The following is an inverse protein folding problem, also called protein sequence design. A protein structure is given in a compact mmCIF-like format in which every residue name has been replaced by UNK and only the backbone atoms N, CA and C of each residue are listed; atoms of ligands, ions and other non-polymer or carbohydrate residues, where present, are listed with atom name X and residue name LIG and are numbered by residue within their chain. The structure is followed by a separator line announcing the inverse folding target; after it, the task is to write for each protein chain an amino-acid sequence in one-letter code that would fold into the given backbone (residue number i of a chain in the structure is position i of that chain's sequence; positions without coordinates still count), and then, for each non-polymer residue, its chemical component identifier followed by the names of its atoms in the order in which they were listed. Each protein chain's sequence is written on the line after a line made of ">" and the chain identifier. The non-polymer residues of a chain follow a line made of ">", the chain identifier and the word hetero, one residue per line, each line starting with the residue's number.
data_IF_308366668415
#
_entry.id   IF_308366668415
#
_cell.length_a   1.000
_cell.length_b   1.000
_cell.length_c   1.000
_cell.angle_alpha   90.00
_cell.angle_beta   90.00
_cell.angle_gamma   90.00
#
_symmetry.space_group_name_H-M   'P 1'
#
loop_
_entity.id
_entity.type
_entity.pdbx_description
1 polymer ?
#
# COMPACT_ATOMS: atom_id res chain seq x y z
N UNK A 1 4.92 -8.75 -6.02
CA UNK A 1 4.32 -7.34 -6.90
C UNK A 1 4.60 -5.86 -6.07
N UNK A 2 4.34 -4.92 -7.04
CA UNK A 2 5.24 -4.06 -6.85
C UNK A 2 3.53 -3.06 -5.47
N UNK A 3 2.49 -4.26 -5.93
CA UNK A 3 1.25 -3.45 -5.07
C UNK A 3 1.37 -3.88 -3.87
N UNK A 4 1.90 -5.26 -3.47
CA UNK A 4 2.29 -5.69 -1.91
C UNK A 4 3.22 -4.84 -1.68
N UNK A 5 3.97 -4.40 -2.23
CA UNK A 5 5.18 -3.50 -1.78
C UNK A 5 4.52 -2.47 -0.96
N UNK A 6 3.59 -1.87 -1.57
CA UNK A 6 2.76 -0.45 -1.43
C UNK A 6 2.02 -0.76 -0.18
N UNK A 7 1.19 -1.61 -0.04
CA UNK A 7 0.19 -2.31 0.83
C UNK A 7 1.24 -2.42 2.26
N UNK A 8 2.29 -3.03 1.89
CA UNK A 8 3.14 -3.56 3.37
C UNK A 8 4.03 -2.19 3.78
N UNK A 9 4.21 -0.87 2.87
CA UNK A 9 4.66 -0.01 3.38
C UNK A 9 3.57 1.27 4.18
N UNK A 10 2.65 1.16 4.22
CA UNK A 10 1.46 1.71 4.57
C UNK A 10 1.08 1.40 5.78
N UNK A 11 0.61 0.06 5.80
CA UNK A 11 0.23 -0.97 7.20
C UNK A 11 -0.92 -0.48 7.84
N UNK A 12 -0.63 0.05 9.24
CA UNK A 12 -1.87 0.62 9.56
C UNK A 12 -1.92 1.68 10.06
N UNK A 13 -0.67 2.76 8.85
CA UNK A 13 -0.21 4.18 9.30
C UNK A 13 -1.83 4.98 7.97
N UNK A 14 -1.49 6.24 8.16
CA UNK A 14 -2.38 6.86 7.15
C UNK A 14 -1.24 7.83 6.95
N UNK A 15 -0.50 7.77 5.43
CA UNK A 15 0.55 8.36 5.05
C UNK A 15 0.20 9.19 3.53
N UNK A 16 1.30 10.41 3.42
CA UNK A 16 1.74 10.35 2.07
C UNK A 16 2.54 10.08 1.04
N UNK A 17 1.64 10.56 -0.33
CA UNK A 17 2.49 9.48 -1.81
C UNK A 17 3.84 9.77 -1.12
N UNK A 18 4.49 10.41 -0.95
CA UNK A 18 5.90 10.82 -1.02
C UNK A 18 6.52 9.64 0.06
N UNK A 19 6.02 9.11 1.27
CA UNK A 19 6.08 8.42 2.26
C UNK A 19 6.41 6.77 1.70
N UNK A 20 5.15 6.72 0.97
CA UNK A 20 5.02 5.19 -0.04
C UNK A 20 6.26 5.69 -1.08
N UNK A 21 6.58 6.38 -1.74
CA UNK A 21 7.66 6.65 -2.76
C UNK A 21 9.22 6.22 -2.14
N UNK A 22 9.32 6.88 -0.97
CA UNK A 22 10.93 6.58 0.09
C UNK A 22 10.71 5.24 0.37
N UNK A 23 9.25 4.67 1.18
CA UNK A 23 9.39 3.21 1.71
C UNK A 23 9.55 2.19 0.50
N UNK A 24 9.05 2.43 -0.39
CA UNK A 24 8.90 1.47 -1.57
C UNK A 24 10.16 1.40 -2.00
N UNK A 25 10.77 2.32 -2.40
CA UNK A 25 12.08 3.05 -3.70
C UNK A 25 11.51 2.92 -4.73
N UNK A 26 9.97 2.84 -5.34
CA UNK A 26 9.65 3.19 -6.31
C UNK A 26 9.84 4.62 -6.48
N UNK A 27 9.58 4.93 -8.45
CA UNK A 27 9.88 5.87 -8.46
C UNK A 27 8.37 6.51 -8.51
N UNK A 28 8.23 7.84 -8.17
CA UNK A 28 6.86 8.97 -8.03
C UNK A 28 5.55 8.58 -9.00
N UNK A 29 6.29 8.00 -10.17
CA UNK A 29 5.09 8.32 -11.64
C UNK A 29 5.19 6.54 -11.25
N UNK A 30 5.75 5.06 -11.11
CA UNK A 30 4.99 4.24 -10.82
C UNK A 30 4.20 3.92 -9.52
N UNK A 31 5.09 4.75 -8.38
CA UNK A 31 4.27 4.44 -6.86
C UNK A 31 2.57 5.33 -7.26
N UNK A 32 2.59 6.05 -7.96
CA UNK A 32 1.47 6.40 -8.64
C UNK A 32 0.20 5.62 -8.99
N UNK A 33 0.88 5.09 -10.01
CA UNK A 33 0.26 3.72 -11.02
C UNK A 33 -0.21 2.77 -9.71
N UNK A 34 0.86 2.02 -9.09
CA UNK A 34 0.25 1.39 -7.92
C UNK A 34 -0.80 1.35 -6.63
N UNK A 35 -0.68 2.82 -6.17
CA UNK A 35 -1.15 3.58 -5.43
C UNK A 35 -3.06 3.39 -6.19
N UNK A 36 -2.87 3.79 -7.42
CA UNK A 36 -4.56 3.46 -8.18
C UNK A 36 -5.13 2.53 -8.43
N UNK A 37 -3.99 1.40 -8.47
CA UNK A 37 -4.14 -0.08 -9.13
C UNK A 37 -4.94 -0.37 -7.42
N UNK A 38 -4.33 -0.60 -6.80
CA UNK A 38 -4.74 -0.61 -5.52
C UNK A 38 -6.06 -0.15 -4.71
N UNK A 39 -6.33 0.99 -5.17
CA UNK A 39 -6.98 1.59 -4.58
C UNK A 39 -8.59 1.54 -5.33
N UNK A 40 -7.96 1.03 -6.72
CA UNK A 40 -9.09 0.62 -7.38
C UNK A 40 -9.94 -1.15 -7.18
N UNK A 41 -8.74 -1.89 -6.44
CA UNK A 41 -9.29 -3.38 -6.01
C UNK A 41 -9.98 -2.93 -4.58
N UNK A 42 -10.24 -1.81 -4.05
CA UNK A 42 -10.56 -1.56 -3.01
C UNK A 42 -9.95 -1.59 -1.43
N UNK A 43 -8.61 -1.76 -1.73
CA UNK A 43 -7.36 -2.06 -0.95
C UNK A 43 -7.27 -0.65 -0.10
N UNK A 44 -7.19 0.44 -0.40
CA UNK A 44 -6.94 1.71 -0.73
C UNK A 44 -7.77 2.69 -0.39
N UNK A 45 -7.78 4.05 0.51
CA UNK A 45 -8.44 4.83 0.62
C UNK A 45 -8.13 5.81 0.46
N UNK A 46 -8.87 7.05 0.00
CA UNK A 46 -7.81 8.78 -0.14
C UNK A 46 -8.39 9.43 1.36
N UNK A 47 -7.74 10.10 1.46
CA UNK A 47 -7.85 11.25 2.49
C UNK A 47 -7.27 12.70 2.91
N UNK A 48 -8.10 13.80 2.70
CA UNK A 48 -8.06 14.89 2.63
C UNK A 48 -7.33 15.19 3.68
N UNK A 49 -5.90 15.97 4.20
CA UNK A 49 -5.81 16.37 5.20
C UNK A 49 -6.64 17.40 5.98
N UNK A 50 -6.61 17.29 6.94
CA UNK A 50 -7.28 17.97 7.98
C UNK A 50 -7.13 19.53 7.94
N UNK A 51 -5.95 19.72 8.28
CA UNK A 51 -4.95 21.05 8.45
C UNK A 51 -4.86 21.79 6.65
N UNK A 52 -4.50 21.03 6.08
CA UNK A 52 -4.05 21.16 4.83
C UNK A 52 -4.81 20.27 3.47
N UNK A 53 -5.87 20.93 3.09
CA UNK A 53 -7.03 19.81 2.35
C UNK A 53 -5.89 19.99 0.67
N UNK A 54 -4.76 20.42 0.79
CA UNK A 54 -4.24 20.09 0.06
C UNK A 54 -2.97 18.98 -0.12
N UNK A 55 -3.23 18.49 0.80
CA UNK A 55 -2.68 17.22 1.06
C UNK A 55 -3.00 15.82 0.91
N UNK A 56 -2.44 15.15 0.19
CA UNK A 56 -3.44 13.86 0.21
C UNK A 56 -3.19 12.31 0.93
N UNK A 57 -3.91 12.14 2.17
CA UNK A 57 -3.49 10.72 2.71
C UNK A 57 -3.94 9.47 2.51
N UNK A 58 -3.11 8.25 1.84
CA UNK A 58 -3.63 7.32 1.77
C UNK A 58 -3.22 6.27 3.16
N UNK A 59 -4.29 5.20 3.47
CA UNK A 59 -4.61 4.67 4.63
C UNK A 59 -5.29 3.13 3.62
N UNK A 60 -5.05 1.57 4.48
CA UNK A 60 -5.50 0.27 3.45
C UNK A 60 -7.10 0.67 4.12
N UNK A 61 -7.59 -0.40 3.72
CA UNK A 61 -9.08 -0.53 4.33
C UNK A 61 -8.68 -1.94 5.34
N UNK A 62 -10.18 -1.93 5.79
CA UNK A 62 -10.18 -3.16 6.56
C UNK A 62 -9.79 -4.35 5.76
N UNK A 63 -10.15 -4.68 4.33
CA UNK A 63 -9.84 -5.62 3.31
C UNK A 63 -8.35 -5.99 3.57
N UNK A 64 -8.15 -5.08 2.97
CA UNK A 64 -6.37 -4.77 2.36
C UNK A 64 -4.98 -5.15 4.12
N UNK A 65 -6.19 -4.76 5.29
CA UNK A 65 -5.50 -4.84 6.79
C UNK A 65 -5.01 -6.39 7.17
N UNK A 66 -6.50 -7.12 6.78
CA UNK A 66 -7.17 -8.62 6.86
C UNK A 66 -6.39 -9.45 6.14
N UNK A 67 -5.93 -8.78 4.61
CA UNK A 67 -5.05 -9.55 3.27
C UNK A 67 -3.53 -9.61 4.11
N UNK A 68 -3.14 -8.49 4.37
CA UNK A 68 -1.63 -8.12 5.51
C UNK A 68 -1.76 -9.07 6.25
N UNK A 69 -2.63 -9.65 7.11
CA UNK A 69 -2.24 -9.88 8.89
C UNK A 69 -2.39 -11.68 8.15
N UNK A 70 -2.81 -11.69 6.82
CA UNK A 70 -3.00 -13.52 6.68
C UNK A 70 -1.22 -13.45 6.13
N UNK A 71 -0.89 -12.72 5.30
CA UNK A 71 0.30 -12.63 4.89
C UNK A 71 1.06 -12.56 6.31
N UNK A 72 0.82 -12.55 7.14
CA UNK A 72 2.04 -11.94 8.12
C UNK A 72 2.15 -13.83 9.74
N UNK A 73 0.54 -13.68 9.12
CA UNK A 73 0.84 -15.16 9.99
C UNK A 73 1.04 -16.40 9.30
N UNK A 74 1.05 -16.43 7.90
CA UNK A 74 1.86 -17.44 7.08
C UNK A 74 3.33 -17.00 6.60
N UNK A 75 3.58 -16.22 7.61
CA UNK A 75 5.07 -15.98 7.93
C UNK A 75 6.02 -16.68 6.89
N UNK A 76 6.02 -17.61 6.88
CA UNK A 76 7.51 -18.81 6.49
C UNK A 76 7.11 -18.47 5.16
N UNK A 77 5.60 -18.53 5.03
CA UNK A 77 4.90 -18.64 3.01
C UNK A 77 5.11 -17.46 2.70
N UNK A 78 5.27 -16.59 2.84
CA UNK A 78 5.69 -15.08 2.49
C UNK A 78 6.75 -15.06 0.91
N UNK A 79 7.40 -15.22 0.56
CA UNK A 79 7.87 -15.71 -0.39
C UNK A 79 7.20 -16.25 -1.55
N UNK A 80 6.35 -17.75 -0.97
CA UNK A 80 5.53 -18.42 -2.19
C UNK A 80 4.53 -17.49 -2.32
N UNK A 81 3.80 -16.83 -1.54
CA UNK A 81 2.58 -16.19 -1.38
C UNK A 81 2.64 -14.65 -2.34
N UNK A 82 4.27 -13.88 -2.43
CA UNK A 82 4.30 -12.69 -2.65
C UNK A 82 4.90 -12.87 -3.64
N UNK A 83 5.42 -14.50 -4.48
CA UNK A 83 5.65 -14.69 -5.27
C UNK A 83 5.19 -13.81 -7.01
N UNK A 84 3.90 -14.15 -7.31
CA UNK A 84 3.13 -13.54 -8.03
C UNK A 84 2.92 -12.11 -8.26
N UNK A 85 2.94 -11.21 -6.87
CA UNK A 85 3.35 -9.94 -7.16
C UNK A 85 4.16 -9.52 -7.37
N UNK A 86 5.53 -10.17 -7.10
CA UNK A 86 6.90 -10.06 -7.79
C UNK A 86 7.69 -10.26 -8.77
N UNK A 87 6.73 -11.21 -10.16
CA UNK A 87 6.91 -11.51 -10.99
C UNK A 87 6.60 -10.21 -12.15
#
# INVERSE_FOLDING_TARGET
>A
SNEAMVLCSIGEETVMAGVVVERTGLTASHASKMIRSVEEKGLLVRTLGEKDKRQMYFALTDKAKEKLEDIRKHGIEIPDLLLPFFQ
#
